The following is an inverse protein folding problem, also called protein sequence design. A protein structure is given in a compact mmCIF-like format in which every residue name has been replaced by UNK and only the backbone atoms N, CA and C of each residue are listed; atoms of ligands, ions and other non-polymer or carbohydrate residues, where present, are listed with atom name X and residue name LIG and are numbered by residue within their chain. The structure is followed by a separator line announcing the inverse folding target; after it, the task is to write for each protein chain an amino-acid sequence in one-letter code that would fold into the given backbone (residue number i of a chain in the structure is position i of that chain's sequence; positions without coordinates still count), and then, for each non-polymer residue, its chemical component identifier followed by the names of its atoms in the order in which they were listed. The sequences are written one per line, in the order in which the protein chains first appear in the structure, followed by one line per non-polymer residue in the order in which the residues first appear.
data_IF_853397693462
#
_entry.id   IF_853397693462
#
_cell.length_a   1.000
_cell.length_b   1.000
_cell.length_c   1.000
_cell.angle_alpha   90.00
_cell.angle_beta   90.00
_cell.angle_gamma   90.00
#
_symmetry.space_group_name_H-M   'P 1'
#
loop_
_entity.id
_entity.type
_entity.pdbx_description
1 polymer ?
#
# COMPACT_ATOMS: atom_id res chain seq x y z
N UNK A 1 -69.71 -40.30 6.90
CA UNK A 1 -69.70 -38.94 6.15
C UNK A 1 -69.06 -37.95 6.59
N UNK A 2 -69.20 -37.44 8.18
CA UNK A 2 -68.47 -36.15 9.06
C UNK A 2 -66.97 -36.52 8.73
N UNK A 3 -66.40 -37.79 8.83
CA UNK A 3 -65.05 -38.11 9.27
C UNK A 3 -63.85 -38.03 7.73
N UNK A 4 -65.05 -38.25 6.83
CA UNK A 4 -64.10 -38.22 5.11
C UNK A 4 -63.99 -37.08 5.25
N UNK A 5 -65.07 -36.14 5.33
CA UNK A 5 -64.83 -34.87 5.16
C UNK A 5 -63.76 -34.05 5.80
N UNK A 6 -63.63 -34.20 7.46
CA UNK A 6 -62.40 -33.73 7.72
C UNK A 6 -61.02 -34.27 7.31
N UNK A 7 -61.26 -36.08 6.92
CA UNK A 7 -59.89 -35.81 6.55
C UNK A 7 -59.83 -35.14 4.98
N UNK A 8 -60.28 -34.96 4.75
CA UNK A 8 -60.10 -34.15 3.22
C UNK A 8 -59.55 -32.75 3.57
N UNK A 9 -60.31 -31.91 4.66
CA UNK A 9 -59.93 -30.21 4.79
C UNK A 9 -58.39 -30.85 5.59
N UNK A 10 -58.31 -31.68 6.18
CA UNK A 10 -56.78 -31.84 6.63
C UNK A 10 -55.68 -32.17 6.00
N UNK A 11 -56.00 -32.84 5.05
CA UNK A 11 -55.11 -33.73 3.96
C UNK A 11 -54.59 -31.86 2.89
N UNK A 12 -55.74 -31.73 2.60
CA UNK A 12 -55.88 -30.25 1.76
C UNK A 12 -55.05 -28.91 2.35
N UNK A 13 -54.68 -28.46 3.90
CA UNK A 13 -54.46 -27.83 4.78
C UNK A 13 -52.92 -28.32 4.98
N UNK A 14 -52.62 -29.66 5.27
CA UNK A 14 -51.30 -30.29 5.36
C UNK A 14 -50.98 -30.03 4.31
N UNK A 15 -51.17 -30.18 3.05
CA UNK A 15 -50.53 -30.17 1.73
C UNK A 15 -50.06 -28.72 1.37
N UNK A 16 -50.91 -27.55 1.13
CA UNK A 16 -50.54 -25.74 1.18
C UNK A 16 -49.90 -25.62 2.47
N UNK A 17 -49.80 -26.10 3.58
CA UNK A 17 -48.91 -25.66 4.70
C UNK A 17 -47.42 -26.53 4.41
N UNK A 18 -47.60 -27.37 3.77
CA UNK A 18 -45.99 -28.16 3.17
C UNK A 18 -45.42 -27.43 2.34
N UNK A 19 -46.35 -27.27 0.91
CA UNK A 19 -46.07 -26.46 -0.25
C UNK A 19 -45.49 -24.91 0.15
N UNK A 20 -46.28 -24.25 0.95
CA UNK A 20 -45.74 -22.85 1.93
C UNK A 20 -44.48 -22.78 2.01
N UNK A 21 -44.45 -24.39 3.37
CA UNK A 21 -43.33 -24.29 3.94
C UNK A 21 -41.94 -24.73 3.22
N UNK A 22 -41.95 -25.33 2.42
CA UNK A 22 -41.20 -26.15 1.53
C UNK A 22 -40.44 -24.78 0.48
N UNK A 23 -41.68 -24.24 -0.16
CA UNK A 23 -41.57 -22.74 -1.20
C UNK A 23 -40.15 -21.87 -0.43
N UNK A 24 -41.01 -21.67 0.75
CA UNK A 24 -40.30 -20.35 1.59
C UNK A 24 -38.35 -20.80 1.88
N UNK A 25 -38.51 -22.28 2.41
CA UNK A 25 -37.45 -23.07 2.68
C UNK A 25 -35.92 -23.49 1.93
N UNK A 26 -36.77 -23.98 0.62
CA UNK A 26 -35.96 -23.99 -0.97
C UNK A 26 -35.73 -22.79 -0.95
N UNK A 27 -36.42 -21.40 -1.31
CA UNK A 27 -36.02 -20.05 -1.67
C UNK A 27 -34.78 -19.59 -1.08
N UNK A 28 -34.98 -19.26 0.33
CA UNK A 28 -34.13 -18.84 1.51
C UNK A 28 -32.79 -19.80 1.57
N UNK A 29 -32.87 -21.63 1.30
CA UNK A 29 -31.41 -22.18 0.86
C UNK A 29 -30.90 -21.70 -0.17
N UNK A 30 -31.38 -21.58 -1.59
CA UNK A 30 -31.22 -21.43 -2.59
C UNK A 30 -30.30 -19.91 -3.28
N UNK A 31 -30.85 -18.70 -1.70
CA UNK A 31 -30.18 -17.83 -1.64
C UNK A 31 -29.07 -17.58 -0.80
N UNK A 32 -28.95 -18.50 -0.19
CA UNK A 32 -27.82 -18.45 1.00
C UNK A 32 -26.67 -19.13 0.48
N UNK A 33 -27.10 -20.25 -0.66
CA UNK A 33 -25.96 -20.89 -1.27
C UNK A 33 -25.51 -20.23 -2.17
N UNK A 34 -26.21 -19.31 -3.10
CA UNK A 34 -26.20 -18.16 -4.53
C UNK A 34 -25.08 -16.89 -3.61
N UNK A 35 -25.33 -16.73 -2.45
CA UNK A 35 -24.72 -15.85 -1.50
C UNK A 35 -23.19 -16.57 -1.03
N UNK A 36 -22.98 -17.59 -0.67
CA UNK A 36 -22.02 -18.17 -0.36
C UNK A 36 -21.06 -18.67 -1.48
N UNK A 37 -21.08 -19.41 -2.37
CA UNK A 37 -20.80 -19.33 -3.81
C UNK A 37 -20.33 -17.99 -4.34
N UNK A 38 -21.08 -16.64 -4.23
CA UNK A 38 -20.62 -15.37 -5.00
C UNK A 38 -19.49 -15.20 -4.03
N UNK A 39 -19.59 -15.08 -2.38
CA UNK A 39 -18.52 -15.36 -1.42
C UNK A 39 -17.39 -15.67 -1.86
N UNK A 40 -17.02 -16.85 -1.92
CA UNK A 40 -16.35 -17.85 -2.16
C UNK A 40 -15.56 -17.20 -3.48
N UNK A 41 -15.97 -17.43 -4.76
CA UNK A 41 -15.91 -16.91 -6.33
C UNK A 41 -14.93 -15.31 -5.92
N UNK A 42 -15.33 -14.72 -5.15
CA UNK A 42 -14.53 -13.72 -5.18
C UNK A 42 -13.36 -13.80 -4.28
N UNK A 43 -13.37 -14.12 -2.99
CA UNK A 43 -12.07 -14.77 -2.16
C UNK A 43 -11.24 -14.99 -2.73
N UNK A 44 -11.79 -16.32 -3.91
CA UNK A 44 -10.88 -17.12 -4.54
C UNK A 44 -9.98 -16.34 -5.38
N UNK A 45 -10.80 -15.52 -5.93
CA UNK A 45 -10.03 -13.95 -7.27
C UNK A 45 -9.15 -12.85 -6.59
N UNK A 46 -9.70 -12.79 -5.43
CA UNK A 46 -8.19 -11.90 -4.63
C UNK A 46 -7.44 -12.32 -4.28
N UNK A 47 -7.63 -13.43 -3.43
CA UNK A 47 -6.28 -14.01 -3.23
C UNK A 47 -5.40 -14.71 -4.16
N UNK A 48 -5.92 -14.73 -5.50
CA UNK A 48 -5.60 -15.45 -6.59
C UNK A 48 -4.60 -14.43 -7.27
N UNK A 49 -5.10 -13.31 -7.37
CA UNK A 49 -4.70 -12.24 -7.07
C UNK A 49 -3.21 -11.53 -7.07
N UNK A 50 -3.78 -11.21 -5.37
CA UNK A 50 -2.47 -11.02 -4.32
C UNK A 50 -1.20 -12.14 -4.75
N UNK A 51 -1.57 -13.45 -3.95
CA UNK A 51 -0.30 -14.56 -4.29
C UNK A 51 0.34 -14.40 -5.62
N UNK A 52 -0.25 -14.04 -6.73
CA UNK A 52 0.42 -13.94 -8.02
C UNK A 52 1.28 -12.64 -7.84
N UNK A 53 1.23 -11.59 -7.72
CA UNK A 53 1.75 -10.17 -7.65
C UNK A 53 2.91 -10.11 -6.27
N UNK A 54 2.24 -10.65 -4.72
CA UNK A 54 2.70 -10.21 -3.62
C UNK A 54 4.40 -11.13 -3.67
N UNK A 55 4.96 -12.10 -4.08
CA UNK A 55 6.30 -12.00 -4.10
C UNK A 55 6.91 -10.89 -5.23
N UNK A 56 6.58 -10.53 -6.19
CA UNK A 56 7.37 -9.70 -6.87
C UNK A 56 7.30 -8.08 -5.70
N UNK A 57 5.63 -7.67 -5.26
CA UNK A 57 6.09 -6.66 -4.70
C UNK A 57 6.77 -6.54 -3.19
N UNK A 58 6.94 -7.72 -2.43
CA UNK A 58 7.83 -8.26 -1.77
C UNK A 58 9.43 -7.99 -2.36
N UNK A 59 9.90 -8.49 -3.23
CA UNK A 59 11.13 -8.22 -4.06
C UNK A 59 11.13 -6.04 -3.94
N UNK A 60 10.42 -5.73 -4.84
CA UNK A 60 10.69 -4.54 -5.30
C UNK A 60 10.26 -3.05 -3.73
N UNK A 61 9.82 -4.19 -3.04
CA UNK A 61 9.72 -3.29 -1.84
C UNK A 61 10.91 -3.14 -1.34
N UNK A 62 11.91 -4.60 -0.94
CA UNK A 62 12.72 -4.59 -0.32
C UNK A 62 13.68 -3.71 -1.38
N UNK A 63 14.12 -3.41 -2.32
CA UNK A 63 14.97 -2.44 -3.48
C UNK A 63 14.57 -1.39 -2.93
N UNK A 64 13.42 -0.71 -2.69
CA UNK A 64 13.23 0.08 -2.27
C UNK A 64 13.54 0.56 -1.02
N UNK A 65 13.38 -0.05 -0.10
CA UNK A 65 13.71 0.11 1.61
C UNK A 65 15.17 -0.17 1.55
N UNK A 66 15.58 -0.96 0.72
CA UNK A 66 17.14 -0.79 0.53
C UNK A 66 18.12 0.27 0.10
N UNK A 67 17.63 1.19 -0.76
CA UNK A 67 17.42 2.26 -1.46
C UNK A 67 17.69 3.54 -0.33
N UNK A 68 16.72 3.54 0.38
CA UNK A 68 16.46 4.69 1.45
C UNK A 68 17.00 4.76 2.80
N UNK A 69 17.31 3.26 2.79
CA UNK A 69 18.43 3.21 3.88
C UNK A 69 20.08 3.24 3.02
N UNK A 70 20.24 3.38 2.25
CA UNK A 70 21.61 3.71 1.73
C UNK A 70 21.88 5.05 1.80
N UNK A 71 20.40 6.00 1.48
CA UNK A 71 20.52 7.05 1.47
C UNK A 71 20.99 7.60 2.93
N UNK A 72 20.00 7.48 4.00
CA UNK A 72 19.80 7.32 5.24
C UNK A 72 21.41 7.63 5.52
N UNK A 73 22.48 6.87 5.26
CA UNK A 73 23.66 6.59 5.51
C UNK A 73 24.98 7.24 4.81
N UNK A 74 24.13 7.82 3.23
CA UNK A 74 24.88 8.51 2.30
C UNK A 74 24.48 9.93 2.11
N UNK A 75 23.45 10.49 2.69
CA UNK A 75 23.13 11.57 2.29
C UNK A 75 23.79 13.40 2.25
N UNK A 76 24.88 12.72 3.07
CA UNK A 76 26.00 14.26 2.55
C UNK A 76 27.04 13.60 1.60
N UNK A 77 26.63 12.81 0.60
CA UNK A 77 27.65 12.50 -0.90
C UNK A 77 26.78 13.09 -2.06
N UNK A 78 25.57 14.30 -1.87
CA UNK A 78 25.18 15.05 -2.74
C UNK A 78 24.82 14.20 -3.94
N UNK A 79 25.02 13.18 -3.82
CA UNK A 79 24.51 11.87 -4.97
C UNK A 79 22.73 12.03 -5.68
N UNK A 80 22.14 12.80 -5.17
CA UNK A 80 21.02 13.07 -5.35
C UNK A 80 20.87 14.69 -6.29
N UNK A 81 22.07 15.51 -6.38
CA UNK A 81 22.04 16.42 -7.27
C UNK A 81 22.03 16.47 -8.49
N UNK A 82 21.27 17.50 -9.37
CA UNK A 82 21.14 17.24 -10.54
C UNK A 82 20.93 18.66 -11.30
N UNK A 83 21.21 19.68 -10.38
CA UNK A 83 21.04 20.64 -11.02
C UNK A 83 20.08 21.59 -11.77
N UNK A 84 18.86 21.02 -11.71
CA UNK A 84 17.56 20.79 -12.73
C UNK A 84 17.83 20.35 -14.07
N UNK A 85 18.58 19.57 -14.68
CA UNK A 85 18.86 18.81 -15.40
C UNK A 85 18.88 17.33 -15.17
N UNK A 86 17.40 17.17 -15.56
CA UNK A 86 17.04 15.62 -15.16
C UNK A 86 17.32 14.97 -16.14
N UNK A 87 17.42 14.92 -17.83
CA UNK A 87 18.30 14.04 -18.54
C UNK A 87 19.75 13.23 -18.52
N UNK A 88 20.53 14.16 -18.14
CA UNK A 88 21.76 13.77 -18.08
C UNK A 88 22.38 13.71 -16.21
N UNK A 89 21.43 13.01 -15.34
CA UNK A 89 21.92 12.72 -13.86
C UNK A 89 22.36 11.48 -13.51
N UNK A 90 23.58 11.66 -12.66
CA UNK A 90 24.00 10.51 -12.03
C UNK A 90 23.26 9.25 -11.84
N UNK A 91 23.83 8.32 -11.58
CA UNK A 91 23.02 6.89 -11.24
C UNK A 91 22.35 6.47 -9.85
N UNK A 92 22.97 7.05 -9.26
CA UNK A 92 22.00 7.28 -8.08
C UNK A 92 20.75 7.98 -7.70
N UNK A 93 20.81 8.91 -8.35
CA UNK A 93 18.88 9.61 -8.49
C UNK A 93 18.17 8.98 -9.44
N UNK A 94 18.54 8.19 -10.53
CA UNK A 94 18.11 7.60 -11.72
C UNK A 94 17.75 6.33 -11.25
N UNK A 95 18.42 5.64 -10.02
CA UNK A 95 17.97 4.37 -10.23
C UNK A 95 17.32 4.73 -8.84
N UNK A 96 17.19 5.52 -7.59
CA UNK A 96 16.23 6.17 -7.21
C UNK A 96 14.63 6.56 -7.45
N UNK A 97 14.80 7.52 -8.32
CA UNK A 97 13.82 7.34 -9.22
C UNK A 97 12.73 6.42 -9.42
N UNK A 98 13.66 5.32 -10.53
CA UNK A 98 13.29 4.21 -11.15
C UNK A 98 12.53 3.39 -9.53
N UNK A 99 12.82 3.13 -8.75
CA UNK A 99 12.52 2.42 -7.50
C UNK A 99 11.63 2.61 -7.02
N UNK A 100 11.07 3.76 -6.78
CA UNK A 100 9.69 4.73 -6.45
C UNK A 100 8.78 4.27 -7.19
N UNK A 101 9.54 4.86 -8.43
CA UNK A 101 8.42 4.56 -9.90
C UNK A 101 8.07 3.26 -9.61
N UNK A 102 9.02 2.17 -9.71
CA UNK A 102 9.01 0.76 -10.12
C UNK A 102 7.77 0.20 -9.17
N UNK A 103 8.65 0.44 -7.85
CA UNK A 103 7.71 -0.16 -6.44
C UNK A 103 6.05 0.52 -6.63
N UNK A 104 5.66 1.95 -7.20
CA UNK A 104 4.15 2.27 -6.98
C UNK A 104 3.52 1.34 -7.94
N UNK A 105 4.62 1.53 -9.06
CA UNK A 105 4.07 0.77 -10.56
C UNK A 105 3.33 -0.61 -10.58
N UNK A 106 4.02 -1.62 -9.91
CA UNK A 106 3.41 -2.97 -9.21
C UNK A 106 2.51 -3.16 -8.51
N UNK A 107 2.20 -1.78 -7.43
CA UNK A 107 0.99 -1.71 -6.61
C UNK A 107 0.57 -1.62 -7.45
N UNK A 108 -0.06 -0.46 -8.27
CA UNK A 108 -0.69 0.19 -9.39
C UNK A 108 -1.59 -1.40 -10.12
N UNK A 109 -0.98 -2.30 -10.71
CA UNK A 109 -1.00 -3.56 -11.55
C UNK A 109 -2.34 -4.11 -10.37
N UNK A 110 -1.19 -4.49 -9.57
CA UNK A 110 -2.37 -5.34 -8.46
C UNK A 110 -3.69 -4.18 -8.15
N UNK A 111 -3.51 -3.02 -7.37
CA UNK A 111 -4.98 -2.24 -7.54
C UNK A 111 -5.46 -2.57 -8.79
N UNK A 112 -5.14 -2.05 -9.86
CA UNK A 112 -6.33 -2.31 -11.02
C UNK A 112 -6.98 -3.20 -11.29
N UNK A 113 -6.89 -4.86 -10.65
CA UNK A 113 -7.45 -6.36 -10.75
C UNK A 113 -7.89 -6.32 -9.34
N UNK A 114 -7.68 -5.61 -8.68
CA UNK A 114 -8.75 -5.28 -7.09
C UNK A 114 -9.78 -4.52 -7.13
N UNK A 115 -9.83 -3.66 -7.87
CA UNK A 115 -10.54 -2.46 -8.28
C UNK A 115 -12.37 -3.19 -8.40
N UNK A 116 -12.55 -4.42 -9.38
CA UNK A 116 -13.63 -4.90 -9.24
C UNK A 116 -13.82 -6.42 -8.59
N UNK A 117 -13.28 -6.30 -7.59
CA UNK A 117 -13.21 -7.22 -6.56
C UNK A 117 -13.94 -6.55 -4.66
N UNK A 118 -15.21 -7.49 -4.50
CA UNK A 118 -15.71 -6.90 -3.18
C UNK A 118 -14.15 -7.29 -2.63
N UNK A 119 -13.60 -6.64 -1.70
CA UNK A 119 -12.23 -6.87 -0.83
C UNK A 119 -12.54 -6.96 0.27
N UNK A 120 -13.75 -6.76 1.22
CA UNK A 120 -14.37 -6.85 2.30
C UNK A 120 -14.51 -8.04 2.74
N UNK A 121 -14.41 -9.03 1.86
CA UNK A 121 -14.73 -10.57 2.02
C UNK A 121 -13.37 -11.14 1.83
N UNK A 122 -12.74 -10.64 1.73
CA UNK A 122 -11.60 -11.13 1.92
C UNK A 122 -10.84 -11.82 2.91
N UNK A 123 -10.02 -12.52 3.46
CA UNK A 123 -8.34 -13.04 4.23
C UNK A 123 -7.91 -11.45 4.67
N UNK A 124 -7.95 -11.66 6.28
CA UNK A 124 -7.35 -10.95 6.96
C UNK A 124 -6.03 -10.22 6.45
N UNK A 125 -5.34 -11.13 5.87
CA UNK A 125 -3.87 -10.71 5.77
C UNK A 125 -3.49 -10.19 4.22
N UNK A 126 -5.08 -10.74 3.33
CA UNK A 126 -5.36 -10.22 1.79
C UNK A 126 -5.80 -8.80 2.03
N UNK A 127 -6.78 -8.22 3.00
CA UNK A 127 -7.36 -7.09 3.72
C UNK A 127 -6.13 -6.44 4.04
N UNK A 128 -5.15 -6.70 5.18
CA UNK A 128 -3.82 -5.91 5.40
C UNK A 128 -3.37 -5.68 4.26
N UNK A 129 -2.43 -6.54 3.67
CA UNK A 129 -1.98 -5.94 1.99
C UNK A 129 -2.72 -4.85 1.38
N UNK A 130 -3.99 -4.77 0.68
CA UNK A 130 -5.04 -3.73 0.79
C UNK A 130 -4.45 -2.34 1.71
N UNK A 131 -4.23 -2.97 2.90
CA UNK A 131 -4.85 -1.42 4.04
C UNK A 131 -3.07 -0.77 3.36
N UNK A 132 -1.66 -2.01 3.15
CA UNK A 132 -1.00 -1.39 3.23
C UNK A 132 -0.29 -0.57 1.79
N UNK A 133 -1.19 -1.10 0.95
CA UNK A 133 -1.30 -0.43 -0.72
C UNK A 133 -1.35 0.86 -0.54
N UNK A 134 -3.16 1.45 0.02
CA UNK A 134 -3.63 2.42 0.09
C UNK A 134 -2.49 3.22 0.98
N UNK A 135 -2.37 2.84 2.38
CA UNK A 135 -1.12 3.57 2.90
C UNK A 135 -0.07 3.88 2.25
N UNK A 136 1.03 3.14 1.19
CA UNK A 136 1.91 3.63 0.56
C UNK A 136 1.63 5.06 0.42
N UNK A 137 0.63 4.57 -0.63
CA UNK A 137 0.02 5.74 -1.64
C UNK A 137 -0.13 7.35 -0.52
N UNK A 138 -1.15 7.07 0.42
CA UNK A 138 -0.99 8.57 1.04
C UNK A 138 0.07 8.95 1.89
N UNK A 139 1.36 8.17 2.26
CA UNK A 139 2.67 8.73 2.66
C UNK A 139 3.24 9.46 1.54
N UNK A 140 3.18 9.31 0.41
CA UNK A 140 3.78 10.11 -0.74
C UNK A 140 2.90 11.15 -0.95
N UNK A 141 1.29 11.15 -0.79
CA UNK A 141 0.79 11.90 -1.67
C UNK A 141 -0.27 12.73 -0.69
N UNK A 142 -1.16 12.35 0.67
CA UNK A 142 -1.95 12.69 1.39
C UNK A 142 -1.33 13.98 2.42
N UNK A 143 -1.60 14.68 2.54
CA UNK A 143 -1.43 16.03 3.21
C UNK A 143 -1.35 15.61 4.88
N UNK A 144 -2.62 14.67 5.09
CA UNK A 144 -2.57 14.35 6.08
C UNK A 144 -1.61 13.63 7.15
N UNK A 145 -0.10 13.04 6.68
CA UNK A 145 0.95 13.18 6.98
C UNK A 145 1.65 14.15 7.98
N UNK A 146 1.26 15.45 7.60
CA UNK A 146 1.59 16.65 7.64
C UNK A 146 1.07 17.14 8.92
N UNK A 147 0.34 16.17 9.76
CA UNK A 147 -0.37 16.48 11.19
C UNK A 147 0.39 16.52 12.03
N UNK A 148 0.45 18.09 12.88
CA UNK A 148 1.33 18.29 14.03
C UNK A 148 1.85 19.15 13.67
N UNK A 149 2.53 19.81 12.48
CA UNK A 149 3.59 20.80 11.46
C UNK A 149 3.12 22.01 10.77
N UNK A 150 3.32 23.06 10.65
CA UNK A 150 2.95 23.79 9.54
C UNK A 150 3.48 23.34 8.56
N UNK A 151 2.32 23.31 7.49
CA UNK A 151 2.54 23.15 5.80
C UNK A 151 1.74 23.55 5.05
N UNK A 152 2.24 23.88 3.89
CA UNK A 152 1.38 24.63 2.96
C UNK A 152 0.78 23.28 1.76
N UNK A 153 -0.90 23.41 1.98
CA UNK A 153 -1.59 22.03 1.23
C UNK A 153 -1.53 22.56 -0.20
N UNK A 154 -1.48 24.02 -0.52
CA UNK A 154 -1.91 24.25 -2.14
C UNK A 154 -0.57 24.24 -3.17
N UNK A 155 0.49 23.54 -2.54
CA UNK A 155 1.75 23.36 -3.62
C UNK A 155 2.24 22.26 -3.30
N UNK A 156 2.29 21.28 -3.87
CA UNK A 156 2.91 20.49 -4.31
C UNK A 156 4.79 20.01 -3.68
N UNK A 157 5.03 21.25 -2.95
CA UNK A 157 6.46 21.51 -2.57
C UNK A 157 7.20 20.01 -2.00
N UNK A 158 6.45 19.62 -0.69
CA UNK A 158 6.95 18.35 0.20
C UNK A 158 6.18 17.24 -0.11
N UNK A 159 5.36 16.75 -0.99
CA UNK A 159 4.29 15.86 -1.52
C UNK A 159 4.49 15.76 -3.25
N UNK A 160 3.65 14.56 -3.28
CA UNK A 160 3.94 14.36 -4.84
C UNK A 160 1.65 14.31 -5.04
N UNK A 161 1.05 15.23 -5.34
CA UNK A 161 -0.19 14.77 -5.97
C UNK A 161 -0.49 13.62 -6.01
N UNK A 162 -1.76 12.80 -6.02
CA UNK A 162 -1.68 11.24 -6.09
C UNK A 162 -1.87 11.09 -7.97
N UNK A 163 -2.65 12.34 -8.64
CA UNK A 163 -2.95 11.68 -9.76
C UNK A 163 -1.36 11.93 -10.82
N UNK A 164 -0.62 13.02 -10.14
CA UNK A 164 0.62 13.45 -11.04
C UNK A 164 1.50 12.00 -10.84
N UNK A 165 1.33 11.61 -9.21
CA UNK A 165 2.03 10.24 -9.33
C UNK A 165 1.70 9.24 -10.14
N UNK A 166 0.59 9.21 -10.19
CA UNK A 166 -0.23 7.84 -10.78
C UNK A 166 -0.15 8.40 -12.42
N UNK A 167 0.24 9.52 -13.04
CA UNK A 167 0.83 9.84 -14.49
C UNK A 167 2.19 9.28 -14.32
N UNK A 168 3.15 9.72 -13.54
CA UNK A 168 4.67 9.27 -13.52
C UNK A 168 4.64 7.70 -13.92
N UNK A 169 3.33 7.17 -12.79
CA UNK A 169 3.66 5.35 -12.63
C UNK A 169 3.13 4.88 -13.98
N UNK A 170 1.94 5.24 -14.74
CA UNK A 170 1.66 4.98 -16.02
C UNK A 170 2.45 4.78 -16.44
N UNK A 171 3.45 5.63 -17.09
CA UNK A 171 4.18 6.20 -18.17
C UNK A 171 5.43 4.78 -18.20
N UNK A 172 5.61 4.32 -17.03
CA UNK A 172 6.25 2.99 -16.89
C UNK A 172 5.72 1.49 -16.72
N UNK A 173 4.19 1.58 -17.01
CA UNK A 173 3.67 0.33 -17.62
C UNK A 173 2.99 0.04 -18.57
N UNK A 174 3.90 -0.80 -19.16
CA UNK A 174 3.33 -0.86 -20.67
C UNK A 174 3.06 -2.94 -21.07
N UNK A 175 1.85 -2.85 -21.73
CA UNK A 175 1.27 -4.29 -21.78
C UNK A 175 1.33 -4.72 -20.78
N UNK A 176 0.57 -4.15 -19.29
CA UNK A 176 0.55 -5.14 -18.28
C UNK A 176 1.62 -5.45 -17.46
N UNK A 177 3.31 -5.08 -17.70
CA UNK A 177 4.24 -4.89 -17.17
C UNK A 177 4.90 -3.81 -16.61
N UNK A 178 6.00 -3.69 -15.70
CA UNK A 178 6.39 -2.27 -15.92
C UNK A 178 7.93 -2.85 -16.20
N UNK A 179 8.44 -1.19 -17.06
CA UNK A 179 9.65 -1.50 -18.06
C UNK A 179 10.95 -1.59 -17.01
N UNK A 180 11.53 -2.48 -17.58
CA UNK A 180 13.52 -2.37 -16.66
C UNK A 180 13.92 -0.90 -16.65
N UNK A 181 15.19 -1.52 -16.02
CA UNK A 181 15.82 -0.04 -15.19
C UNK A 181 16.03 0.68 -16.43
N UNK A 182 16.52 -0.40 -17.70
CA UNK A 182 17.42 0.31 -18.75
C UNK A 182 16.75 0.98 -20.22
N UNK A 183 14.88 0.56 -20.20
CA UNK A 183 14.13 0.64 -20.88
C UNK A 183 13.60 2.27 -19.95
N UNK A 184 13.25 2.28 -19.29
CA UNK A 184 12.97 3.54 -18.08
C UNK A 184 13.89 4.81 -18.32
N UNK A 185 15.42 4.25 -18.58
CA UNK A 185 17.00 5.38 -18.67
C UNK A 185 15.99 5.53 -20.63
N UNK A 186 15.84 5.06 -21.58
CA UNK A 186 16.09 5.46 -22.68
C UNK A 186 14.69 6.12 -22.56
N UNK A 187 13.55 5.41 -21.98
CA UNK A 187 12.21 6.52 -21.75
C UNK A 187 12.25 8.21 -21.60
N UNK A 188 13.25 8.24 -20.26
CA UNK A 188 13.91 9.34 -19.81
C UNK A 188 14.23 10.27 -20.73
N UNK A 189 15.39 9.68 -21.22
CA UNK A 189 16.10 10.51 -22.48
C UNK A 189 15.51 10.93 -23.41
N UNK A 190 14.57 9.92 -23.94
CA UNK A 190 13.54 10.78 -25.15
C UNK A 190 12.19 11.40 -24.71
N UNK A 191 11.74 11.49 -22.95
CA UNK A 191 11.09 12.30 -22.40
C UNK A 191 11.16 12.50 -20.92
N UNK A 192 11.20 13.50 -20.43
CA UNK A 192 12.02 13.55 -19.22
C UNK A 192 10.39 14.06 -18.14
N UNK A 193 9.71 14.45 -19.52
CA UNK A 193 8.47 15.53 -18.32
C UNK A 193 7.71 14.26 -17.07
N UNK A 194 6.97 13.23 -17.88
CA UNK A 194 6.53 12.18 -16.86
C UNK A 194 6.98 12.15 -15.53
N UNK A 195 8.58 12.15 -15.62
CA UNK A 195 9.14 11.72 -14.62
C UNK A 195 9.58 12.69 -13.70
N UNK A 196 9.73 13.93 -14.18
CA UNK A 196 10.38 15.02 -13.71
C UNK A 196 9.85 15.13 -12.27
N UNK A 197 8.28 15.42 -12.11
CA UNK A 197 7.69 15.63 -10.22
C UNK A 197 8.94 14.60 -9.66
N UNK A 198 8.76 12.93 -9.82
CA UNK A 198 9.75 12.30 -8.90
C UNK A 198 11.33 12.71 -8.67
N UNK A 199 12.23 13.14 -9.82
CA UNK A 199 13.01 13.79 -10.06
C UNK A 199 13.23 15.15 -9.23
N UNK A 200 12.44 15.97 -9.03
CA UNK A 200 12.24 17.44 -8.16
C UNK A 200 12.19 17.37 -7.09
N UNK A 201 10.95 15.81 -6.71
CA UNK A 201 10.74 15.62 -5.12
C UNK A 201 12.49 15.11 -4.60
N UNK A 202 13.02 14.35 -5.38
CA UNK A 202 14.14 13.82 -4.51
C UNK A 202 15.67 14.76 -5.18
N UNK A 203 15.89 15.92 -5.42
CA UNK A 203 16.59 16.66 -6.19
C UNK A 203 17.37 17.49 -4.81
N UNK A 204 18.34 17.19 -4.48
CA UNK A 204 19.54 18.08 -3.30
C UNK A 204 18.48 17.29 -2.10
N UNK A 205 17.81 16.78 -2.45
CA UNK A 205 17.23 15.97 -1.16
C UNK A 205 18.60 15.59 -0.07
N UNK A 206 18.71 15.88 1.54
CA UNK A 206 19.28 15.53 2.43
C UNK A 206 19.10 15.63 3.84
N UNK A 207 19.40 14.88 4.99
CA UNK A 207 19.24 15.06 5.89
C UNK A 207 18.99 16.41 7.07
N UNK A 208 20.09 17.42 6.93
CA UNK A 208 19.90 18.73 7.19
C UNK A 208 19.34 19.48 6.11
N UNK A 209 17.62 19.24 6.19
CA UNK A 209 17.05 20.45 4.95
C UNK A 209 15.62 20.86 6.09
N UNK A 210 15.03 22.25 5.51
CA UNK A 210 14.16 22.72 6.39
C UNK A 210 12.61 21.69 5.41
N UNK A 211 13.17 21.46 4.59
CA UNK A 211 11.73 20.90 3.70
C UNK A 211 11.41 19.76 4.33
N UNK A 212 10.25 18.99 4.51
CA UNK A 212 9.30 18.02 5.35
C UNK A 212 9.37 16.64 3.90
N UNK A 213 9.83 16.94 2.89
CA UNK A 213 9.96 15.70 1.97
C UNK A 213 11.02 14.55 1.92
N UNK A 214 12.01 15.07 2.79
CA UNK A 214 12.76 13.94 3.66
C UNK A 214 12.03 13.13 5.16
N UNK A 215 11.30 13.58 5.81
CA UNK A 215 10.64 12.85 6.47
C UNK A 215 9.14 11.82 5.95
N UNK A 216 9.07 12.44 4.75
CA UNK A 216 8.44 11.24 3.79
C UNK A 216 8.81 10.19 3.43
N UNK A 217 9.99 10.27 3.13
CA UNK A 217 11.21 8.87 2.71
C UNK A 217 11.07 8.57 4.02
N UNK A 218 11.30 8.77 5.16
CA UNK A 218 11.80 8.24 6.48
C UNK A 218 10.74 7.89 6.74
N UNK A 219 9.24 8.00 6.84
CA UNK A 219 8.19 6.99 7.00
C UNK A 219 7.80 5.85 6.33
N UNK A 220 7.63 6.41 5.00
CA UNK A 220 8.01 5.11 3.81
C UNK A 220 8.54 4.26 4.21
N UNK A 221 10.43 4.79 4.48
CA UNK A 221 11.15 3.01 5.17
C UNK A 221 9.94 2.50 6.51
N UNK A 222 9.71 3.17 7.43
CA UNK A 222 9.11 2.34 8.50
C UNK A 222 7.78 1.81 7.67
N UNK A 223 6.87 2.17 6.96
CA UNK A 223 5.72 1.30 6.04
C UNK A 223 6.27 -0.10 5.61
N UNK A 224 7.22 0.25 4.56
CA UNK A 224 8.23 -0.94 3.95
C UNK A 224 8.62 -1.81 4.96
N UNK A 225 9.10 -1.27 5.98
CA UNK A 225 9.73 -2.56 6.95
C UNK A 225 8.39 -3.20 7.71
N UNK A 226 7.79 -2.71 7.57
CA UNK A 226 6.57 -3.00 8.66
C UNK A 226 5.96 -3.60 7.76
N UNK A 227 5.42 -3.71 6.34
CA UNK A 227 5.22 -4.83 5.49
C UNK A 227 6.59 -6.19 5.22
N UNK A 228 7.45 -5.37 5.17
CA UNK A 228 8.49 -6.49 4.57
C UNK A 228 8.64 -7.72 6.12
N UNK A 229 8.23 -7.02 6.89
CA UNK A 229 8.29 -7.91 8.18
C UNK A 229 6.91 -8.66 8.41
N UNK A 230 6.15 -8.50 8.06
CA UNK A 230 4.80 -9.06 7.95
C UNK A 230 4.72 -10.34 7.10
N UNK A 231 5.39 -9.79 5.55
CA UNK A 231 5.24 -10.49 4.40
C UNK A 231 6.17 -11.01 3.50
N UNK A 232 7.68 -10.62 3.92
CA UNK A 232 8.35 -10.84 3.71
C UNK A 232 9.44 -12.17 4.14
N UNK A 233 10.20 -12.51 3.47
CA UNK A 233 10.72 -13.17 4.05
C UNK A 233 11.61 -13.18 5.37
N UNK A 234 12.52 -14.39 6.03
CA UNK A 234 12.59 -14.40 7.43
C UNK A 234 14.24 -13.33 7.28
N UNK A 235 15.05 -13.60 5.82
CA UNK A 235 16.07 -12.82 5.40
C UNK A 235 15.69 -11.24 5.35
N UNK A 236 14.60 -10.79 4.83
CA UNK A 236 13.97 -9.57 4.69
C UNK A 236 13.81 -8.65 6.21
N UNK A 237 13.29 -9.70 6.97
CA UNK A 237 12.57 -9.35 8.12
C UNK A 237 13.63 -7.92 9.21
N UNK A 238 13.66 -7.14 9.28
CA UNK A 238 14.35 -5.97 9.97
C UNK A 238 14.14 -5.83 11.05
N UNK A 239 15.50 -6.36 12.01
CA UNK A 239 15.18 -6.55 13.59
C UNK A 239 15.24 -4.77 14.38
N UNK A 240 14.52 -4.92 15.34
CA UNK A 240 14.51 -3.68 16.68
C UNK A 240 15.29 -3.09 16.75
N UNK A 241 17.00 -3.81 17.07
CA UNK A 241 17.98 -2.86 16.88
C UNK A 241 18.48 -2.16 15.99
N UNK A 242 18.03 -2.32 14.27
CA UNK A 242 18.08 -1.90 13.32
C UNK A 242 16.97 -0.92 13.27
N UNK A 243 16.06 -0.87 13.39
CA UNK A 243 15.11 0.17 13.51
C UNK A 243 15.51 1.29 14.39
N UNK A 244 16.26 0.82 15.62
CA UNK A 244 16.90 2.25 16.35
C UNK A 244 18.57 3.26 15.64
N UNK A 245 19.10 2.14 14.75
CA UNK A 245 20.16 2.24 13.54
C UNK A 245 19.75 3.09 12.81
N UNK A 246 18.66 3.01 12.18
CA UNK A 246 17.73 3.79 11.09
C UNK A 246 17.09 5.07 11.53
N UNK A 247 16.74 5.23 12.79
CA UNK A 247 16.34 6.59 13.19
C UNK A 247 17.30 7.08 13.85
N UNK A 248 18.56 6.39 14.36
CA UNK A 248 19.93 7.18 14.15
C UNK A 248 20.15 7.85 13.15
N UNK A 249 20.02 7.09 12.25
CA UNK A 249 20.77 8.04 10.49
C UNK A 249 19.80 8.64 10.28
N UNK A 250 18.49 8.95 10.53
CA UNK A 250 17.63 9.53 10.10
C UNK A 250 17.39 10.94 10.86
N UNK A 251 18.00 10.85 12.36
CA UNK A 251 18.14 11.74 13.26
C UNK A 251 16.86 11.63 13.66
N UNK A 252 15.48 11.34 13.68
CA UNK A 252 14.63 11.05 14.73
C UNK A 252 13.59 11.57 13.07
N UNK A 253 11.82 11.35 13.24
CA UNK A 253 10.65 11.41 12.76
C UNK A 253 9.79 12.37 13.28
N UNK A 254 9.71 13.51 12.33
CA UNK A 254 8.94 14.66 12.86
C UNK A 254 7.64 14.55 12.16
N UNK A 255 7.67 13.62 11.02
CA UNK A 255 6.21 13.34 10.92
C UNK A 255 5.39 12.08 11.42
N UNK A 256 6.47 11.45 12.35
CA UNK A 256 5.93 10.34 13.19
C UNK A 256 3.94 10.43 14.07
N UNK A 257 3.46 11.55 13.91
CA UNK A 257 1.91 11.82 14.65
C UNK A 257 1.59 11.43 13.37
N UNK A 258 1.62 12.07 12.21
CA UNK A 258 0.91 12.00 10.69
C UNK A 258 0.80 10.46 10.84
N UNK A 259 1.77 10.17 10.96
CA UNK A 259 2.34 8.49 10.47
C UNK A 259 0.89 7.40 10.99
N UNK A 260 1.06 8.32 12.77
CA UNK A 260 -0.27 7.55 13.72
C UNK A 260 -1.38 7.48 12.78
N UNK A 261 -1.71 8.76 12.30
CA UNK A 261 -3.41 9.34 11.76
C UNK A 261 -3.53 8.25 10.98
N UNK A 262 -2.67 8.12 9.54
CA UNK A 262 -2.56 7.11 8.48
C UNK A 262 -2.77 5.92 8.80
N UNK A 263 -2.04 5.34 9.77
CA UNK A 263 -2.03 4.02 10.67
C UNK A 263 -3.72 3.49 11.42
N UNK A 264 -4.63 4.75 11.73
CA UNK A 264 -5.53 4.59 12.25
C UNK A 264 -6.52 4.99 11.17
N UNK A 265 -6.28 5.55 10.17
CA UNK A 265 -7.05 5.62 8.80
C UNK A 265 -7.29 4.28 8.42
N UNK A 266 -6.08 3.79 8.18
CA UNK A 266 -6.44 2.58 7.39
C UNK A 266 -6.81 1.18 8.63
N UNK A 267 -6.99 1.28 9.60
CA UNK A 267 -7.22 0.63 10.44
C UNK A 267 -5.95 -0.79 10.46
N UNK A 268 -4.74 -0.39 10.78
CA UNK A 268 -3.56 -0.94 10.49
C UNK A 268 -2.90 -1.07 12.41
N UNK A 269 -3.94 -0.51 12.99
CA UNK A 269 -3.31 -0.05 14.67
C UNK A 269 -3.56 -1.47 15.13
N UNK A 270 -4.05 -2.85 14.68
CA UNK A 270 -3.38 -4.30 15.64
C UNK A 270 -2.45 -4.64 14.29
N UNK A 271 -1.93 -4.11 14.06
CA UNK A 271 -0.72 -4.78 12.97
C UNK A 271 0.17 -4.86 13.45
N UNK A 272 0.93 -6.18 14.53
CA UNK A 272 2.47 -6.00 15.39
C UNK A 272 3.28 -5.69 15.05
N UNK A 273 3.48 -5.66 13.78
CA UNK A 273 5.20 -5.05 12.77
C UNK A 273 5.10 -3.59 13.14
N UNK A 274 4.11 -3.17 12.74
CA UNK A 274 3.65 -1.65 12.85
C UNK A 274 3.99 -1.49 14.50
N UNK A 275 2.69 -1.72 15.31
CA UNK A 275 3.41 -1.45 16.37
C UNK A 275 4.36 -1.24 17.58
N UNK A 276 5.51 -2.04 17.43
CA UNK A 276 6.67 -2.44 17.39
C UNK A 276 7.33 -1.90 17.07
N UNK A 277 7.55 -0.98 15.88
CA UNK A 277 7.95 -0.26 15.25
C UNK A 277 7.78 1.25 15.74
N UNK A 278 6.67 1.61 15.99
CA UNK A 278 6.14 2.75 16.78
C UNK A 278 6.53 2.67 18.55
N UNK A 279 6.62 1.55 18.85
CA UNK A 279 6.94 1.55 20.08
C UNK A 279 8.46 1.77 20.73
N UNK A 280 8.90 1.33 19.09
CA UNK A 280 10.46 1.56 19.33
C UNK A 280 11.15 3.21 19.53
N UNK A 281 10.13 3.71 18.59
CA UNK A 281 10.81 5.29 18.23
C UNK A 281 10.23 5.84 19.55
N UNK A 282 9.40 6.04 20.14
CA UNK A 282 8.59 6.61 21.44
C UNK A 282 9.60 6.31 22.70
N UNK A 283 9.71 5.29 22.66
CA UNK A 283 10.47 5.14 24.27
C UNK A 283 11.89 5.73 24.15
N UNK A 284 12.23 7.06 23.73
CA UNK A 284 13.08 7.97 23.60
C UNK A 284 12.95 8.99 23.51
N UNK A 285 11.17 9.53 23.54
CA UNK A 285 10.63 10.79 23.54
C UNK A 285 10.95 10.84 25.38
N UNK A 286 10.36 10.02 26.24
CA UNK A 286 10.43 9.55 27.95
C UNK A 286 11.56 9.08 28.58
N UNK A 287 12.74 9.67 27.73
CA UNK A 287 14.08 8.85 28.23
C UNK A 287 15.15 10.45 28.27
N UNK A 288 14.39 11.49 27.71
CA UNK A 288 15.31 12.42 27.52
C UNK A 288 15.14 13.37 28.64
#
# INVERSE_FOLDING_TARGET
MKDHFLTIIITITTTIVTLGLKWFFDNRTVKDKLEIEFKNSQKIKIKKNISTHKAMIIKIAESLNNRIENFSINHNKNWLRADNDFKETAYYLDSFVYRILSFFANIELLDRKLNYLDTTISDKDDLTIIKFIRLFYDIVSDGDLFEGVKYDFTNQVDHIFKDNLKNAINTIIKSGEVMSYDEFKKAKENNIEPFKIVYRFLEGMNLPENRLRVERIKVLQLALIAFLNKFGYDFQATKMSKIKEIENNFQGFKLIKGFKLLIEKYKLTDTSEIIEILNSIEKKEYGS
#
